data_IF_712074192918
#
_entry.id   IF_712074192918
#
_cell.length_a   1.000
_cell.length_b   1.000
_cell.length_c   1.000
_cell.angle_alpha   90.00
_cell.angle_beta   90.00
_cell.angle_gamma   90.00
#
_symmetry.space_group_name_H-M   'P 1'
#
loop_
_entity.id
_entity.type
_entity.pdbx_description
1 polymer ?
#
# COMPACT_ATOMS: atom_id res chain seq x y z
N UNK A 1 5.02 0.19 -1.65
CA UNK A 1 3.70 -0.52 -1.25
C UNK A 1 3.85 -2.23 -1.63
N UNK A 2 4.85 -2.80 -2.08
CA UNK A 2 4.91 -4.25 -1.90
C UNK A 2 5.35 -5.27 -0.55
N UNK A 3 6.33 -4.09 -0.11
CA UNK A 3 7.37 -4.26 1.23
C UNK A 3 6.65 -4.00 2.38
N UNK A 4 5.23 -3.39 2.42
CA UNK A 4 4.49 -2.93 3.38
C UNK A 4 3.39 -4.16 3.30
N UNK A 5 3.14 -4.49 2.48
CA UNK A 5 1.93 -5.47 2.59
C UNK A 5 2.61 -6.65 2.75
N UNK A 6 3.94 -6.76 2.28
CA UNK A 6 4.83 -8.35 2.84
C UNK A 6 4.97 -8.09 4.66
N UNK A 7 5.15 -6.90 5.20
CA UNK A 7 5.51 -6.89 6.26
C UNK A 7 3.86 -6.78 7.12
N UNK A 8 2.90 -6.72 6.70
CA UNK A 8 1.82 -6.92 7.42
C UNK A 8 1.29 -8.02 6.84
N UNK A 9 1.98 -9.05 6.48
CA UNK A 9 1.79 -10.53 6.32
C UNK A 9 1.05 -11.13 5.04
N UNK A 10 0.58 -10.42 4.30
CA UNK A 10 -0.37 -10.31 2.63
C UNK A 10 0.62 -10.74 2.07
N UNK A 11 0.48 -11.98 1.47
CA UNK A 11 1.60 -12.50 0.34
C UNK A 11 1.51 -12.43 -0.96
N UNK A 12 0.36 -11.69 -1.05
CA UNK A 12 -0.04 -10.97 -2.43
C UNK A 12 -1.43 -9.36 -2.55
N UNK A 13 -1.10 -9.01 -3.50
CA UNK A 13 -1.94 -7.67 -3.41
C UNK A 13 -3.71 -8.05 -3.81
N UNK A 14 -4.11 -9.18 -4.04
CA UNK A 14 -5.26 -9.84 -3.83
C UNK A 14 -5.97 -10.19 -2.65
N UNK A 15 -4.62 -10.83 -2.22
CA UNK A 15 -4.45 -11.21 -0.43
C UNK A 15 -5.12 -9.93 0.34
N UNK A 16 -4.37 -9.08 0.62
CA UNK A 16 -4.78 -7.77 1.58
C UNK A 16 -5.91 -6.58 0.93
N UNK A 17 -6.23 -6.92 -0.37
CA UNK A 17 -7.57 -7.00 -1.07
C UNK A 17 -8.98 -7.29 -0.17
N UNK A 18 -8.30 -8.48 -0.40
CA UNK A 18 -9.66 -9.52 0.52
C UNK A 18 -9.51 -9.42 1.96
N UNK A 19 -8.37 -8.95 2.39
CA UNK A 19 -8.76 -8.75 3.99
C UNK A 19 -8.98 -7.50 4.63
N UNK A 20 -8.59 -6.60 3.50
CA UNK A 20 -9.21 -5.22 3.73
C UNK A 20 -9.60 -4.89 2.41
N UNK A 21 -11.21 -4.85 3.00
CA UNK A 21 -12.33 -5.21 1.73
C UNK A 21 -12.67 -3.38 1.60
N UNK A 22 -11.88 -2.32 2.49
CA UNK A 22 -12.01 -1.08 2.39
C UNK A 22 -10.78 -0.43 1.12
N UNK A 23 -10.17 -1.57 0.44
CA UNK A 23 -9.15 -1.29 -0.43
C UNK A 23 -9.39 -2.30 -1.84
N UNK A 24 -9.80 -1.36 -3.19
CA UNK A 24 -9.50 -1.89 -4.59
C UNK A 24 -7.95 -2.89 -4.97
N UNK A 25 -8.45 -3.99 -5.31
CA UNK A 25 -6.82 -4.61 -5.54
C UNK A 25 -6.43 -3.77 -6.75
N UNK A 26 -7.22 -3.14 -7.92
CA UNK A 26 -6.70 -2.57 -8.64
C UNK A 26 -5.42 -0.75 -8.49
N UNK A 27 -6.60 -0.69 -7.49
CA UNK A 27 -5.83 0.53 -7.10
C UNK A 27 -4.80 0.30 -6.12
N UNK A 28 -4.78 -0.86 -5.27
CA UNK A 28 -3.57 -1.48 -4.87
C UNK A 28 -2.56 -1.64 -5.62
N UNK A 29 -2.57 -2.27 -7.16
CA UNK A 29 -1.65 -2.92 -7.88
C UNK A 29 -1.07 -1.27 -8.74
N UNK A 30 -1.78 -0.46 -9.15
CA UNK A 30 -1.73 0.65 -9.69
C UNK A 30 -0.77 1.97 -8.88
N UNK A 31 -0.72 1.97 -7.14
CA UNK A 31 0.00 2.56 -6.50
C UNK A 31 1.73 1.41 -6.45
N UNK A 32 1.19 0.26 -6.47
CA UNK A 32 2.69 -0.84 -6.08
C UNK A 32 3.55 -0.74 -7.22
N UNK A 33 2.61 -0.33 -8.48
CA UNK A 33 3.46 0.12 -10.23
C UNK A 33 4.02 1.52 -10.34
N UNK A 34 3.53 2.23 -9.13
CA UNK A 34 4.17 3.58 -9.36
C UNK A 34 2.73 4.28 -10.61
N UNK A 35 1.65 4.03 -10.97
CA UNK A 35 1.31 4.66 -12.06
C UNK A 35 0.27 5.13 -11.29
N UNK A 36 0.02 5.44 -10.52
CA UNK A 36 -0.49 6.57 -9.56
C UNK A 36 0.25 7.20 -8.35
N UNK A 37 0.61 8.33 -7.77
CA UNK A 37 1.19 8.77 -6.67
C UNK A 37 0.50 8.31 -5.32
N UNK A 38 1.27 7.99 -4.33
CA UNK A 38 0.88 7.90 -2.95
C UNK A 38 0.44 9.05 -2.44
N UNK A 39 -0.70 9.45 -2.36
CA UNK A 39 -0.66 10.81 -1.37
C UNK A 39 -1.10 10.47 0.05
N UNK A 40 -0.49 11.06 1.03
CA UNK A 40 -0.36 11.45 2.24
C UNK A 40 -1.25 10.60 3.32
N UNK A 41 -2.51 10.93 2.76
CA UNK A 41 -4.14 10.12 3.27
C UNK A 41 -4.03 8.98 2.96
N UNK A 42 -3.68 8.64 1.79
CA UNK A 42 -3.85 7.33 1.23
C UNK A 42 -2.85 6.61 2.20
N UNK A 43 -1.56 6.54 2.27
CA UNK A 43 -0.72 6.02 3.11
C UNK A 43 -0.99 6.07 4.61
N UNK A 44 -1.61 6.91 5.07
CA UNK A 44 -1.88 6.85 6.42
C UNK A 44 -3.44 5.77 6.66
N UNK A 45 -3.97 5.74 5.46
CA UNK A 45 -5.11 5.14 5.06
C UNK A 45 -4.60 3.04 5.24
N UNK A 46 -3.74 3.23 4.93
CA UNK A 46 -2.49 1.93 3.52
C UNK A 46 -1.80 1.77 5.65
N UNK A 47 -1.09 2.60 6.05
CA UNK A 47 0.10 2.19 7.33
C UNK A 47 -1.45 1.89 7.89
N UNK A 48 -2.53 2.10 8.73
CA UNK A 48 -3.63 1.24 9.73
C UNK A 48 -3.90 0.37 9.31
N UNK A 49 -4.52 0.09 7.90
CA UNK A 49 -4.64 -0.75 7.74
C UNK A 49 -4.12 -2.57 7.22
N UNK A 50 -2.72 -2.10 7.50
CA UNK A 50 -1.46 -2.89 6.98
C UNK A 50 -0.38 -2.79 8.30
N UNK A 51 -1.01 -2.25 9.03
CA UNK A 51 -0.34 -1.84 10.65
C UNK A 51 1.62 -1.57 10.69
N UNK A 52 1.32 -0.80 9.19
CA UNK A 52 2.98 -0.08 9.14
C UNK A 52 2.97 1.06 9.28
N UNK A 53 4.19 1.97 9.37
CA UNK A 53 4.27 3.14 9.60
C UNK A 53 3.96 3.82 8.06
N UNK A 54 3.04 4.75 8.10
CA UNK A 54 2.68 5.08 6.80
C UNK A 54 3.68 6.39 6.39
N UNK A 55 4.78 6.79 7.04
CA UNK A 55 5.52 7.25 6.75
C UNK A 55 6.56 6.66 5.52
N UNK A 56 7.12 5.03 5.96
CA UNK A 56 7.71 4.52 5.37
C UNK A 56 6.83 3.87 4.16
N UNK A 57 5.58 3.99 3.73
CA UNK A 57 4.62 3.68 2.40
C UNK A 57 4.75 5.07 1.39
N UNK A 58 5.31 6.10 2.21
CA UNK A 58 5.42 7.58 1.61
C UNK A 58 6.48 7.49 0.49
N UNK A 59 7.87 7.16 1.53
CA UNK A 59 8.99 7.02 1.41
C UNK A 59 9.69 6.03 -0.18
N UNK A 60 8.69 5.00 0.32
CA UNK A 60 8.82 4.07 -1.26
C UNK A 60 7.86 4.37 -2.17
N UNK A 61 7.18 5.16 -2.18
CA UNK A 61 5.60 5.54 -3.03
C UNK A 61 6.74 6.81 -3.44
N UNK A 62 6.99 8.14 -3.13
CA UNK A 62 7.92 8.90 -4.03
C UNK A 62 9.65 8.51 -4.25
N UNK A 63 9.94 7.63 -3.79
CA UNK A 63 11.49 6.93 -4.19
C UNK A 63 11.08 6.21 -5.37
N UNK A 64 10.25 6.68 -6.69
CA UNK A 64 10.98 6.44 -7.92
C UNK A 64 11.78 8.10 -8.64
N UNK A 65 12.83 7.68 -8.60
CA UNK A 65 13.53 8.67 -9.49
C UNK A 65 13.72 7.68 -10.70
#
# INVERSE_FOLDING_TARGET
>A
MQQARAQAGYASPSDAARALREINKNTLISHENGNRPLSRKAAEKYGRLFGVDPGWLLFNADGAE
#
